data_IF_237019876213
#
_entry.id   IF_237019876213
#
_cell.length_a   1.000
_cell.length_b   1.000
_cell.length_c   1.000
_cell.angle_alpha   90.00
_cell.angle_beta   90.00
_cell.angle_gamma   90.00
#
_symmetry.space_group_name_H-M   'P 1'
#
loop_
_entity.id
_entity.type
_entity.pdbx_description
1 polymer ?
#
# COMPACT_ATOMS: atom_id res chain seq x y z
N UNK A 1 44.04 31.14 -71.58
CA UNK A 1 42.67 29.92 -71.42
C UNK A 1 43.20 29.68 -70.06
N UNK A 2 42.09 30.50 -68.97
CA UNK A 2 42.69 30.53 -67.63
C UNK A 2 41.36 29.95 -66.74
N UNK A 3 42.03 28.44 -66.34
CA UNK A 3 41.10 27.31 -65.78
C UNK A 3 40.42 28.46 -64.18
N UNK A 4 39.40 28.36 -63.89
CA UNK A 4 38.40 28.79 -62.65
C UNK A 4 38.73 27.62 -61.47
N UNK A 5 38.63 27.82 -60.35
CA UNK A 5 38.33 26.41 -59.39
C UNK A 5 37.21 26.57 -59.07
N UNK A 6 36.92 25.21 -59.02
CA UNK A 6 35.54 25.31 -58.60
C UNK A 6 35.52 24.83 -56.62
N UNK A 7 34.73 25.54 -56.55
CA UNK A 7 34.88 25.48 -54.74
C UNK A 7 33.71 24.36 -54.05
N UNK A 8 33.79 23.05 -53.85
CA UNK A 8 32.76 22.43 -53.39
C UNK A 8 32.18 23.05 -51.76
N UNK A 9 31.37 23.44 -51.53
CA UNK A 9 30.92 23.94 -50.68
C UNK A 9 30.29 22.48 -49.70
N UNK A 10 31.09 22.03 -48.47
CA UNK A 10 30.04 21.30 -47.43
C UNK A 10 29.15 21.55 -46.81
N UNK A 11 27.64 21.08 -47.01
CA UNK A 11 26.74 21.37 -46.14
C UNK A 11 26.69 20.74 -44.73
N UNK A 12 27.43 20.99 -44.09
CA UNK A 12 27.18 20.24 -42.93
C UNK A 12 25.62 20.39 -42.19
N UNK A 13 25.52 19.65 -42.32
CA UNK A 13 23.96 19.33 -41.50
C UNK A 13 24.03 19.13 -40.40
N UNK A 14 23.44 20.20 -38.96
CA UNK A 14 23.37 19.98 -37.64
C UNK A 14 22.21 18.84 -37.59
N UNK A 15 22.25 17.87 -37.14
CA UNK A 15 21.17 17.00 -36.88
C UNK A 15 21.18 17.84 -35.49
N UNK A 16 19.66 18.13 -35.24
CA UNK A 16 19.78 19.23 -33.50
C UNK A 16 18.66 17.73 -33.09
N UNK A 17 19.61 16.82 -32.23
CA UNK A 17 18.65 16.11 -31.49
C UNK A 17 17.93 17.21 -30.32
N UNK A 18 16.65 16.57 -30.64
CA UNK A 18 15.55 17.66 -29.81
C UNK A 18 16.05 16.91 -28.48
N UNK A 19 16.02 17.27 -27.63
CA UNK A 19 15.86 16.91 -26.64
C UNK A 19 14.16 16.24 -26.02
N UNK A 20 14.27 14.84 -26.15
CA UNK A 20 12.72 14.13 -25.60
C UNK A 20 12.43 15.41 -24.74
N UNK A 21 11.10 16.39 -24.61
CA UNK A 21 10.63 16.92 -23.31
C UNK A 21 10.23 15.53 -22.52
N UNK A 22 10.20 15.58 -21.51
CA UNK A 22 9.31 14.42 -20.33
C UNK A 22 7.70 14.89 -20.47
N UNK A 23 7.16 13.62 -20.62
CA UNK A 23 5.61 13.84 -20.58
C UNK A 23 5.28 13.99 -19.11
N UNK A 24 4.06 15.29 -19.47
CA UNK A 24 3.70 16.40 -18.30
C UNK A 24 2.23 15.99 -18.10
N UNK A 25 1.92 15.60 -16.51
CA UNK A 25 0.59 15.43 -16.51
C UNK A 25 0.36 16.51 -15.14
N UNK A 26 -0.24 17.46 -15.06
CA UNK A 26 -1.06 18.16 -13.63
C UNK A 26 -2.16 18.30 -13.07
N UNK A 27 -2.55 18.40 -12.31
CA UNK A 27 -3.52 18.60 -11.58
C UNK A 27 -4.60 19.49 -12.22
N UNK A 28 -5.96 18.99 -11.97
CA UNK A 28 -6.37 19.70 -12.62
C UNK A 28 -6.75 21.53 -12.14
N UNK A 29 -6.51 21.59 -10.91
CA UNK A 29 -6.19 22.70 -10.82
C UNK A 29 -4.91 23.58 -10.84
N UNK A 30 -4.18 22.94 -11.56
CA UNK A 30 -2.90 23.25 -12.40
C UNK A 30 -1.62 23.60 -10.88
N UNK A 31 -2.36 22.92 -9.67
CA UNK A 31 -1.14 23.32 -8.85
C UNK A 31 0.00 22.35 -8.78
N UNK A 32 -0.64 21.28 -8.77
CA UNK A 32 0.99 20.13 -9.05
C UNK A 32 1.19 18.97 -10.13
N UNK A 33 2.34 19.27 -10.62
CA UNK A 33 2.76 18.79 -12.18
C UNK A 33 3.82 17.81 -11.83
N UNK A 34 3.20 16.56 -12.46
CA UNK A 34 4.35 15.74 -12.45
C UNK A 34 4.94 15.26 -14.00
N UNK A 35 5.71 15.20 -13.97
CA UNK A 35 6.70 15.09 -15.10
C UNK A 35 7.52 13.40 -15.35
N UNK A 36 7.65 12.68 -16.04
CA UNK A 36 8.00 11.28 -16.18
C UNK A 36 8.90 11.24 -17.60
N UNK A 37 10.10 10.84 -17.39
CA UNK A 37 11.26 11.30 -18.59
C UNK A 37 12.09 9.81 -18.53
N UNK A 38 13.26 9.28 -19.53
CA UNK A 38 14.15 8.77 -19.07
C UNK A 38 15.69 9.80 -18.83
N UNK A 39 16.31 9.64 -17.51
CA UNK A 39 17.26 10.09 -17.52
C UNK A 39 18.58 9.09 -18.05
N UNK A 40 19.55 9.14 -17.47
CA UNK A 40 21.11 8.71 -17.98
C UNK A 40 20.78 7.22 -17.98
N UNK A 41 21.64 6.98 -18.93
CA UNK A 41 22.09 5.44 -19.45
C UNK A 41 20.21 4.56 -19.45
N UNK A 42 18.97 5.83 -19.97
CA UNK A 42 17.89 4.87 -20.54
C UNK A 42 17.47 4.65 -18.76
N UNK A 43 17.42 5.52 -17.13
CA UNK A 43 16.82 5.02 -16.56
C UNK A 43 15.36 6.08 -16.58
N UNK A 44 14.18 5.36 -16.01
CA UNK A 44 12.74 6.10 -16.44
C UNK A 44 12.82 6.82 -14.95
N UNK A 45 12.54 7.79 -14.73
CA UNK A 45 12.47 8.57 -13.63
C UNK A 45 11.77 9.70 -13.38
N UNK A 46 10.90 10.31 -12.55
CA UNK A 46 10.16 11.08 -12.42
C UNK A 46 10.36 12.41 -11.40
N UNK A 47 9.47 13.67 -11.42
CA UNK A 47 10.09 14.68 -10.67
C UNK A 47 8.30 15.24 -10.79
N UNK A 48 7.96 16.17 -9.39
CA UNK A 48 6.71 16.59 -8.89
C UNK A 48 7.15 18.28 -8.59
N UNK A 49 6.93 18.87 -9.09
CA UNK A 49 6.37 20.31 -8.63
C UNK A 49 5.32 20.75 -7.94
N UNK A 50 5.31 21.97 -6.90
CA UNK A 50 3.84 22.28 -6.40
C UNK A 50 4.02 23.81 -6.77
N UNK A 51 3.09 24.14 -7.40
CA UNK A 51 3.16 25.91 -7.56
C UNK A 51 4.34 26.54 -8.31
N UNK A 52 5.15 25.73 -9.58
CA UNK A 52 5.67 26.07 -10.16
C UNK A 52 7.45 25.68 -9.29
N UNK A 53 7.21 25.28 -8.37
CA UNK A 53 8.39 25.11 -7.28
C UNK A 53 8.66 23.64 -7.06
N UNK A 54 9.86 22.74 -7.34
CA UNK A 54 10.02 21.72 -7.60
C UNK A 54 9.94 21.16 -5.76
N UNK A 55 9.22 20.28 -5.58
CA UNK A 55 9.45 19.49 -4.66
C UNK A 55 9.99 18.34 -4.53
N UNK A 56 9.89 17.32 -5.54
CA UNK A 56 10.30 16.46 -5.67
C UNK A 56 11.56 16.27 -6.58
N UNK A 57 12.75 16.35 -6.54
CA UNK A 57 13.52 15.93 -7.34
C UNK A 57 13.59 14.39 -8.65
N UNK A 58 14.02 13.91 -9.45
CA UNK A 58 13.77 13.31 -10.42
C UNK A 58 14.36 12.14 -9.53
N UNK A 59 13.49 11.16 -9.23
CA UNK A 59 13.31 9.73 -8.53
C UNK A 59 13.30 9.16 -9.30
N UNK A 60 14.66 7.80 -9.58
CA UNK A 60 14.30 6.54 -10.16
C UNK A 60 13.31 5.73 -10.59
N UNK A 61 12.66 4.82 -11.17
CA UNK A 61 11.73 3.80 -11.55
C UNK A 61 12.04 2.78 -11.35
N UNK A 62 11.48 1.28 -11.78
CA UNK A 62 11.87 0.28 -11.93
C UNK A 62 11.49 -0.81 -11.55
N UNK A 63 11.69 -2.27 -12.25
CA UNK A 63 11.93 -3.47 -11.47
C UNK A 63 12.33 -4.32 -11.72
N UNK A 64 13.17 -5.15 -10.64
CA UNK A 64 14.08 -6.42 -10.88
C UNK A 64 13.18 -7.60 -10.98
N UNK A 65 13.89 -8.47 -11.57
CA UNK A 65 13.19 -9.78 -11.33
C UNK A 65 14.42 -10.93 -11.06
N UNK A 66 14.19 -11.81 -11.46
CA UNK A 66 15.32 -13.13 -10.68
C UNK A 66 15.45 -13.82 -11.75
N UNK A 67 14.57 -13.59 -13.14
CA UNK A 67 15.51 -14.37 -14.17
C UNK A 67 14.79 -13.33 -15.50
N UNK A 68 13.94 -12.57 -15.66
CA UNK A 68 13.55 -11.89 -16.63
C UNK A 68 14.61 -10.85 -16.73
N UNK A 69 14.82 -9.90 -17.46
CA UNK A 69 15.66 -8.61 -17.87
C UNK A 69 14.88 -7.53 -17.05
N UNK A 70 15.34 -6.63 -16.51
CA UNK A 70 15.42 -6.15 -15.40
C UNK A 70 14.50 -4.63 -16.37
N UNK A 71 13.78 -3.86 -16.12
CA UNK A 71 13.37 -2.73 -16.27
C UNK A 71 13.97 -1.39 -15.33
N UNK A 72 14.86 -1.67 -15.62
CA UNK A 72 15.86 -0.25 -14.51
C UNK A 72 16.30 0.61 -15.15
N UNK A 73 16.52 -0.02 -16.50
CA UNK A 73 18.08 1.06 -17.58
C UNK A 73 17.69 0.09 -19.38
N UNK A 74 18.55 1.41 -20.15
CA UNK A 74 18.59 0.73 -21.61
C UNK A 74 16.73 0.69 -21.77
N UNK A 75 15.74 1.98 -21.52
CA UNK A 75 14.53 2.38 -22.00
C UNK A 75 14.50 3.49 -22.59
N UNK A 76 13.42 4.03 -23.10
CA UNK A 76 13.23 4.96 -23.58
C UNK A 76 11.90 4.89 -23.71
N UNK A 77 10.95 6.53 -23.87
CA UNK A 77 9.85 6.49 -23.79
C UNK A 77 9.43 6.58 -25.23
N UNK A 78 8.35 5.11 -25.34
CA UNK A 78 8.08 5.11 -27.02
C UNK A 78 6.50 5.73 -27.05
N UNK A 79 6.05 6.47 -26.28
CA UNK A 79 4.82 6.87 -26.46
C UNK A 79 3.96 7.42 -25.20
N UNK A 80 3.32 8.21 -25.02
CA UNK A 80 2.49 8.46 -24.00
C UNK A 80 0.85 9.60 -24.58
N UNK A 81 -0.25 9.27 -23.43
CA UNK A 81 -1.51 9.44 -23.54
C UNK A 81 -1.91 9.80 -22.39
N UNK A 82 -2.70 10.93 -22.32
CA UNK A 82 -3.28 11.34 -21.86
C UNK A 82 -4.96 11.77 -21.91
N UNK A 83 -5.51 11.96 -20.74
CA UNK A 83 -6.94 12.16 -20.42
C UNK A 83 -7.40 12.44 -19.08
N UNK A 84 -8.58 13.24 -18.78
CA UNK A 84 -9.24 14.13 -17.26
C UNK A 84 -10.36 13.26 -16.70
N UNK A 85 -10.73 13.24 -15.75
CA UNK A 85 -11.84 12.27 -15.34
C UNK A 85 -12.27 13.34 -14.56
N UNK A 86 -13.60 13.59 -13.91
CA UNK A 86 -14.42 14.29 -13.30
C UNK A 86 -16.18 13.25 -12.76
N UNK A 87 -15.82 12.70 -11.77
CA UNK A 87 -17.41 11.93 -11.17
C UNK A 87 -17.63 12.26 -9.68
N UNK A 88 -18.32 11.67 -9.52
CA UNK A 88 -19.13 10.97 -7.84
C UNK A 88 -19.06 10.05 -8.06
N UNK A 89 -18.81 9.36 -7.02
CA UNK A 89 -19.60 8.04 -5.87
C UNK A 89 -19.79 8.07 -4.79
N UNK A 90 -20.95 7.19 -4.52
CA UNK A 90 -21.19 6.87 -2.90
C UNK A 90 -20.39 6.37 -2.49
N UNK A 91 -20.15 6.26 -1.10
CA UNK A 91 -19.50 5.73 -0.02
C UNK A 91 -20.14 4.99 0.51
N UNK A 92 -20.77 3.82 0.90
CA UNK A 92 -21.56 3.32 1.63
C UNK A 92 -21.43 3.69 3.27
N UNK A 93 -20.45 3.53 3.62
CA UNK A 93 -19.80 4.22 5.21
C UNK A 93 -18.49 4.76 5.48
N UNK A 94 -17.77 5.58 6.04
CA UNK A 94 -17.19 6.00 6.42
C UNK A 94 -17.48 8.23 6.68
N UNK A 95 -16.27 8.93 6.70
CA UNK A 95 -16.31 10.02 6.86
C UNK A 95 -17.29 10.91 5.74
N UNK A 96 -17.13 10.50 4.84
CA UNK A 96 -18.01 11.28 3.84
C UNK A 96 -18.87 10.41 2.62
N UNK A 97 -20.29 10.79 2.75
CA UNK A 97 -20.81 10.05 1.52
C UNK A 97 -20.61 10.20 0.54
N UNK A 98 -20.34 11.29 0.09
CA UNK A 98 -20.02 11.34 -1.33
C UNK A 98 -18.48 11.87 -2.37
N UNK A 99 -17.98 11.21 -2.54
CA UNK A 99 -16.61 10.97 -2.84
C UNK A 99 -16.34 11.97 -4.71
N UNK A 100 -16.04 13.12 -4.91
CA UNK A 100 -15.43 13.18 -6.19
C UNK A 100 -14.07 12.98 -6.32
N UNK A 101 -14.19 11.90 -7.64
CA UNK A 101 -12.71 11.37 -8.45
C UNK A 101 -12.66 12.21 -9.66
N UNK A 102 -11.70 13.22 -9.11
CA UNK A 102 -11.54 14.45 -9.93
C UNK A 102 -9.76 14.23 -10.57
N UNK A 103 -9.82 13.91 -11.16
CA UNK A 103 -7.89 13.92 -11.75
C UNK A 103 -7.77 14.17 -13.31
N UNK A 104 -6.59 14.32 -13.53
CA UNK A 104 -6.00 14.14 -14.67
C UNK A 104 -5.12 13.02 -15.09
N UNK A 105 -5.20 12.03 -16.27
CA UNK A 105 -4.41 10.94 -16.00
C UNK A 105 -3.02 11.17 -16.91
N UNK A 106 -1.94 10.22 -16.59
CA UNK A 106 -1.13 10.32 -18.15
C UNK A 106 -0.41 9.00 -18.18
N UNK A 107 -0.47 8.22 -18.92
CA UNK A 107 0.06 6.78 -19.44
C UNK A 107 1.96 7.23 -20.54
N UNK A 108 2.66 6.48 -19.72
CA UNK A 108 3.90 6.74 -20.54
C UNK A 108 4.41 5.37 -21.02
N UNK A 109 4.40 4.86 -22.06
CA UNK A 109 4.96 3.44 -22.41
C UNK A 109 6.20 3.78 -22.85
N UNK A 110 7.16 2.64 -22.21
CA UNK A 110 8.62 2.45 -22.04
C UNK A 110 8.84 1.19 -22.65
N UNK A 111 9.65 1.35 -23.69
CA UNK A 111 10.46 0.06 -24.29
C UNK A 111 11.75 0.15 -24.39
N UNK A 112 12.16 -1.37 -24.42
CA UNK A 112 13.65 -0.68 -24.66
C UNK A 112 14.20 -1.15 -26.16
N UNK A 113 15.73 -1.15 -26.37
CA UNK A 113 16.12 -1.43 -27.68
C UNK A 113 16.23 -2.89 -28.29
N UNK A 114 16.13 -3.75 -27.29
CA UNK A 114 16.09 -4.93 -27.52
C UNK A 114 14.95 -5.29 -28.63
N UNK A 115 14.93 -6.24 -29.96
CA UNK A 115 14.37 -7.57 -29.69
C UNK A 115 14.01 -8.77 -29.67
N UNK A 116 13.09 -8.88 -29.26
CA UNK A 116 11.77 -8.60 -29.18
C UNK A 116 11.67 -7.30 -27.80
N UNK A 117 11.23 -5.80 -27.40
CA UNK A 117 11.19 -4.70 -27.08
C UNK A 117 10.38 -5.53 -25.64
N UNK A 118 11.60 -5.32 -24.39
CA UNK A 118 10.77 -5.16 -23.10
C UNK A 118 10.07 -4.27 -23.03
N UNK A 119 8.78 -4.11 -22.29
CA UNK A 119 7.38 -3.27 -22.66
C UNK A 119 7.11 -3.20 -20.85
N UNK A 120 6.90 -1.97 -20.35
CA UNK A 120 5.73 -1.48 -19.20
C UNK A 120 5.08 -0.12 -19.45
N UNK A 121 4.10 0.48 -18.84
CA UNK A 121 3.68 1.57 -19.27
C UNK A 121 3.94 1.84 -17.42
N UNK A 122 4.03 3.14 -17.25
CA UNK A 122 3.91 3.93 -15.79
C UNK A 122 2.22 4.41 -15.91
N UNK A 123 1.73 4.24 -15.56
CA UNK A 123 0.35 5.06 -15.00
C UNK A 123 0.42 5.83 -14.28
N UNK A 124 0.06 7.38 -14.18
CA UNK A 124 -0.09 8.57 -12.92
C UNK A 124 -1.67 9.05 -13.68
N UNK A 125 -2.21 9.32 -11.71
CA UNK A 125 -2.86 10.00 -12.18
C UNK A 125 -2.66 11.27 -10.80
N UNK A 126 -3.09 12.76 -11.24
CA UNK A 126 -2.63 13.62 -10.40
C UNK A 126 -4.25 14.31 -9.93
N UNK A 127 -4.39 14.69 -8.87
CA UNK A 127 -5.67 15.04 -8.12
C UNK A 127 -5.48 16.22 -7.57
N UNK A 128 -6.01 17.62 -7.13
CA UNK A 128 -6.03 18.06 -6.27
C UNK A 128 -5.27 18.61 -4.69
N UNK A 129 -5.02 17.39 -4.48
CA UNK A 129 -4.47 16.87 -3.18
C UNK A 129 -3.48 15.94 -2.71
N UNK A 130 -3.06 15.58 -4.54
CA UNK A 130 -1.65 14.49 -4.88
C UNK A 130 -1.79 14.05 -5.89
N UNK A 131 -0.74 12.51 -5.99
CA UNK A 131 -0.87 11.99 -7.08
C UNK A 131 -0.99 10.65 -6.82
N UNK A 132 -0.76 9.78 -7.84
CA UNK A 132 -0.44 8.31 -7.71
C UNK A 132 0.26 8.34 -8.84
N UNK A 133 1.05 6.85 -8.84
CA UNK A 133 1.38 6.17 -10.16
C UNK A 133 1.94 4.54 -9.98
N UNK A 134 1.78 3.67 -10.89
CA UNK A 134 1.77 2.52 -10.38
C UNK A 134 2.58 2.24 -12.25
N UNK A 135 3.36 0.62 -12.45
CA UNK A 135 3.22 -0.19 -13.59
C UNK A 135 2.19 -1.07 -13.57
N UNK A 136 2.31 -1.15 -15.11
CA UNK A 136 1.46 -1.81 -15.76
C UNK A 136 2.30 -2.41 -16.40
N UNK A 137 2.23 -3.87 -16.12
CA UNK A 137 3.09 -4.81 -16.94
C UNK A 137 2.38 -5.57 -18.16
N UNK A 138 2.17 -5.12 -19.78
CA UNK A 138 1.14 -6.26 -20.97
C UNK A 138 1.74 -7.69 -20.72
N UNK A 139 0.95 -8.30 -21.43
CA UNK A 139 1.56 -9.98 -21.47
C UNK A 139 2.87 -9.92 -23.05
N UNK A 140 3.88 -10.21 -22.40
CA UNK A 140 5.32 -10.02 -23.28
C UNK A 140 5.60 -11.56 -23.26
N UNK A 141 6.39 -12.13 -24.17
CA UNK A 141 7.30 -13.36 -24.11
C UNK A 141 8.24 -13.31 -23.46
N UNK A 142 7.97 -14.38 -22.55
CA UNK A 142 9.36 -14.38 -21.02
C UNK A 142 8.52 -14.16 -19.90
N UNK A 143 7.00 -13.40 -19.73
CA UNK A 143 6.79 -12.94 -18.64
C UNK A 143 5.65 -13.69 -18.08
N UNK A 144 5.45 -14.72 -18.62
CA UNK A 144 4.28 -15.94 -18.11
C UNK A 144 4.41 -16.13 -16.49
N UNK A 145 5.85 -16.27 -15.93
CA UNK A 145 6.10 -15.92 -14.65
C UNK A 145 7.01 -15.24 -14.38
N UNK A 146 6.97 -14.64 -13.08
CA UNK A 146 7.21 -13.27 -13.35
C UNK A 146 7.73 -13.73 -11.34
N UNK A 147 9.22 -13.45 -11.17
CA UNK A 147 9.80 -13.61 -9.88
C UNK A 147 10.23 -11.71 -9.45
N UNK A 148 9.52 -10.78 -8.95
CA UNK A 148 9.59 -9.94 -8.52
C UNK A 148 10.65 -9.83 -7.40
N UNK A 149 12.04 -8.99 -7.52
CA UNK A 149 13.23 -9.54 -6.30
C UNK A 149 13.02 -7.90 -6.00
N UNK A 150 13.33 -6.78 -6.25
CA UNK A 150 13.02 -5.57 -6.06
C UNK A 150 12.16 -4.76 -6.84
N UNK A 151 11.70 -3.54 -6.05
CA UNK A 151 10.86 -2.68 -7.06
C UNK A 151 11.77 -1.25 -6.97
N UNK A 152 12.20 -0.71 -7.82
CA UNK A 152 13.12 0.26 -7.58
C UNK A 152 12.69 2.28 -7.34
N UNK A 153 10.98 2.31 -7.16
CA UNK A 153 11.00 3.29 -7.29
C UNK A 153 11.64 4.33 -5.74
N UNK A 154 11.85 5.32 -6.11
CA UNK A 154 12.75 6.20 -5.36
C UNK A 154 11.97 7.85 -5.31
N UNK A 155 11.48 7.99 -3.94
CA UNK A 155 11.13 9.28 -3.59
C UNK A 155 11.76 9.77 -2.77
N UNK A 156 12.30 11.10 -3.77
CA UNK A 156 13.55 11.73 -3.58
C UNK A 156 12.95 13.42 -2.83
N UNK A 157 13.47 13.85 -2.07
CA UNK A 157 13.58 14.63 -1.38
C UNK A 157 14.81 15.72 -1.47
N UNK A 158 14.42 17.37 -1.28
CA UNK A 158 15.73 18.04 -1.01
C UNK A 158 16.08 17.49 0.33
N UNK A 159 17.69 17.29 0.60
CA UNK A 159 18.01 17.22 1.75
C UNK A 159 18.47 18.26 2.78
N UNK A 160 17.08 19.22 3.07
CA UNK A 160 17.25 20.61 3.71
C UNK A 160 17.41 19.83 5.47
N UNK A 161 18.32 20.21 6.24
CA UNK A 161 17.96 20.27 7.82
C UNK A 161 16.88 20.91 8.42
N UNK A 162 15.82 21.86 7.57
CA UNK A 162 14.67 22.42 7.93
C UNK A 162 13.45 21.33 7.84
N UNK A 163 13.62 20.47 6.72
CA UNK A 163 12.82 19.32 6.88
C UNK A 163 12.41 18.69 7.81
N UNK A 164 11.30 18.20 8.14
CA UNK A 164 10.52 17.33 9.19
C UNK A 164 9.60 16.57 9.05
N UNK A 165 10.45 15.30 9.52
CA UNK A 165 9.36 14.16 9.37
C UNK A 165 8.96 13.22 10.90
N UNK A 166 7.64 12.87 10.15
CA UNK A 166 6.74 11.77 11.54
C UNK A 166 7.04 10.99 10.92
N UNK A 167 7.60 9.68 11.62
CA UNK A 167 7.63 8.22 10.80
C UNK A 167 7.68 7.49 12.52
N UNK A 168 7.53 6.02 11.92
CA UNK A 168 7.73 4.74 12.88
C UNK A 168 8.71 4.01 11.74
N UNK A 169 9.50 3.36 12.72
CA UNK A 169 10.71 2.44 12.76
C UNK A 169 10.22 1.09 11.71
N UNK A 170 10.57 0.88 10.30
CA UNK A 170 10.27 0.20 9.48
C UNK A 170 11.23 -1.41 9.51
N UNK A 171 11.41 -1.22 10.64
CA UNK A 171 12.75 -2.63 10.90
C UNK A 171 12.49 -4.06 10.79
N UNK A 172 11.21 -4.63 10.81
CA UNK A 172 10.78 -5.74 10.33
C UNK A 172 9.38 -5.51 9.94
N UNK A 173 8.65 -6.32 8.66
CA UNK A 173 7.54 -6.02 7.32
C UNK A 173 6.38 -5.99 8.47
N UNK A 174 6.78 -6.47 9.60
CA UNK A 174 5.30 -7.87 10.59
C UNK A 174 5.20 -6.63 11.16
N UNK A 175 4.64 -5.68 12.25
CA UNK A 175 4.50 -5.23 12.50
C UNK A 175 4.87 -3.85 12.41
N UNK A 176 3.34 -2.74 13.15
CA UNK A 176 3.48 -1.24 12.79
C UNK A 176 3.36 -0.32 14.42
N UNK A 177 3.14 -1.52 15.55
CA UNK A 177 2.73 -1.09 16.86
C UNK A 177 4.44 -0.51 17.50
N UNK A 178 4.58 0.83 16.72
CA UNK A 178 5.92 1.99 17.25
C UNK A 178 5.51 2.96 17.75
N UNK A 179 6.67 3.51 18.72
CA UNK A 179 6.15 5.05 18.73
C UNK A 179 6.54 5.82 17.50
N UNK A 180 5.55 6.93 17.25
CA UNK A 180 6.05 8.18 16.25
C UNK A 180 7.56 8.75 16.70
N UNK A 181 8.22 8.72 15.93
CA UNK A 181 9.16 9.79 15.83
C UNK A 181 9.06 11.37 14.69
N UNK A 182 9.62 12.09 15.58
CA UNK A 182 9.58 13.38 14.99
C UNK A 182 11.42 14.34 14.37
N UNK A 183 11.73 13.96 13.21
CA UNK A 183 12.94 14.13 13.20
C UNK A 183 13.51 14.34 11.94
N UNK A 184 14.88 15.00 11.56
CA UNK A 184 15.02 15.39 10.41
C UNK A 184 15.11 13.86 9.60
N UNK A 185 15.31 14.04 7.79
CA UNK A 185 15.46 12.90 6.89
C UNK A 185 16.89 12.07 7.56
N UNK A 186 17.84 12.75 8.00
CA UNK A 186 19.02 11.59 8.56
C UNK A 186 18.96 10.69 9.09
N UNK A 187 17.92 10.52 10.31
CA UNK A 187 17.84 10.20 11.52
C UNK A 187 17.02 9.01 10.99
N UNK A 188 15.82 8.96 9.93
CA UNK A 188 15.41 7.62 9.31
C UNK A 188 16.32 6.83 8.61
N UNK A 189 16.06 5.46 9.36
CA UNK A 189 17.18 4.40 8.24
C UNK A 189 16.12 3.56 7.30
N UNK A 190 14.77 3.23 8.02
CA UNK A 190 13.83 2.51 7.49
C UNK A 190 12.41 2.83 8.26
N UNK A 191 11.74 3.19 7.28
CA UNK A 191 10.19 3.84 7.86
C UNK A 191 9.12 2.94 7.47
N UNK A 192 7.83 2.89 7.64
CA UNK A 192 6.73 1.97 7.44
C UNK A 192 5.96 3.22 6.88
N UNK A 193 4.78 2.71 5.82
CA UNK A 193 4.14 3.95 5.25
C UNK A 193 2.64 3.71 6.44
N UNK A 194 2.12 5.28 6.32
CA UNK A 194 2.44 6.56 5.90
C UNK A 194 3.68 6.78 6.77
N UNK A 195 4.59 7.76 6.13
CA UNK A 195 5.27 8.86 6.47
C UNK A 195 5.02 9.91 6.58
N UNK A 196 4.99 10.93 6.62
CA UNK A 196 4.49 12.48 6.79
C UNK A 196 5.89 12.96 6.60
N UNK A 197 6.09 14.62 5.87
CA UNK A 197 7.16 15.00 5.70
C UNK A 197 6.95 16.74 5.46
N UNK A 198 7.40 17.32 6.24
CA UNK A 198 6.87 19.04 6.25
C UNK A 198 7.58 19.45 5.58
N UNK A 199 8.17 20.07 4.41
CA UNK A 199 9.53 20.47 3.44
C UNK A 199 9.53 22.09 4.27
N UNK A 200 11.21 22.78 3.79
CA UNK A 200 11.14 23.99 4.26
C UNK A 200 9.89 25.39 3.79
N UNK A 201 9.34 25.04 3.01
CA UNK A 201 8.54 26.01 2.67
C UNK A 201 6.76 25.65 2.90
N UNK A 202 6.93 24.81 4.21
CA UNK A 202 5.34 24.72 4.77
C UNK A 202 4.38 23.56 4.37
N UNK A 203 5.17 22.99 2.80
CA UNK A 203 3.89 21.85 2.02
C UNK A 203 4.49 20.71 3.06
N UNK A 204 2.87 19.65 3.24
CA UNK A 204 3.63 18.68 3.99
C UNK A 204 2.95 17.32 2.21
N UNK A 205 3.69 16.20 2.85
CA UNK A 205 4.09 15.59 2.25
C UNK A 205 3.77 14.13 2.70
N UNK A 206 2.50 12.99 2.33
CA UNK A 206 2.55 11.79 2.76
C UNK A 206 2.63 10.89 2.08
N UNK A 207 3.50 9.90 1.89
CA UNK A 207 3.96 8.47 1.11
C UNK A 207 3.08 7.22 1.42
N UNK A 208 2.57 6.82 1.01
CA UNK A 208 2.05 5.67 1.17
C UNK A 208 1.29 5.28 -0.08
N UNK A 209 0.26 3.98 -0.45
CA UNK A 209 0.06 3.08 -1.47
C UNK A 209 -1.48 2.74 -1.12
N UNK A 210 -1.98 2.53 -2.58
CA UNK A 210 -3.47 2.07 -2.56
C UNK A 210 -3.43 0.79 -3.50
N UNK A 211 -4.68 0.06 -3.17
CA UNK A 211 -5.15 -0.68 -4.40
C UNK A 211 -3.62 -2.17 -3.48
N UNK A 212 -3.17 -2.16 -2.85
CA UNK A 212 -2.64 -3.31 -2.62
C UNK A 212 -3.68 -5.15 -2.48
N UNK A 213 -3.43 -5.10 -3.70
CA UNK A 213 -3.69 -6.33 -3.69
C UNK A 213 -3.17 -7.31 -4.44
N UNK A 214 -3.01 -8.72 -4.38
CA UNK A 214 -2.48 -9.90 -4.44
C UNK A 214 -0.55 -8.89 -4.76
N UNK A 215 -0.01 -8.14 -3.76
CA UNK A 215 0.87 -6.99 -3.93
C UNK A 215 1.77 -7.40 -2.46
N UNK A 216 3.21 -7.14 -2.65
CA UNK A 216 4.12 -6.97 -1.18
C UNK A 216 3.63 -5.90 -0.82
N UNK A 217 3.63 -5.26 0.19
CA UNK A 217 3.03 -3.89 0.83
C UNK A 217 5.00 -3.69 0.92
N UNK A 218 4.86 -2.53 1.14
CA UNK A 218 6.19 -1.75 0.74
C UNK A 218 6.49 -1.02 2.76
N UNK A 219 7.79 -0.56 2.41
CA UNK A 219 8.34 0.70 3.55
C UNK A 219 9.21 1.23 2.58
N UNK A 220 9.84 2.67 3.35
CA UNK A 220 10.53 3.22 2.69
C UNK A 220 11.90 2.88 3.70
N UNK A 221 13.00 2.74 2.41
CA UNK A 221 14.49 2.92 2.90
C UNK A 221 15.33 4.20 2.47
N UNK A 222 15.82 4.68 3.46
CA UNK A 222 17.14 5.79 3.60
C UNK A 222 18.10 5.39 2.96
N UNK A 223 18.07 5.51 1.42
CA UNK A 223 19.31 5.07 0.91
C UNK A 223 20.98 5.71 0.77
N UNK A 224 20.33 7.24 0.47
CA UNK A 224 21.44 8.24 0.64
C UNK A 224 20.78 9.72 1.18
N UNK A 225 21.03 10.80 1.76
CA UNK A 225 20.58 11.53 1.92
C UNK A 225 19.20 11.93 0.91
N UNK A 226 18.28 12.43 1.71
CA UNK A 226 17.47 12.60 0.25
C UNK A 226 16.27 11.71 -0.02
N UNK A 227 17.27 10.46 -0.40
CA UNK A 227 16.49 9.28 -1.44
C UNK A 227 16.56 8.02 -0.36
N UNK A 228 14.69 7.91 -0.61
CA UNK A 228 14.05 6.87 -0.01
C UNK A 228 13.88 6.02 -0.99
N UNK A 229 13.54 4.36 -0.96
CA UNK A 229 13.23 3.66 -2.08
C UNK A 229 12.42 2.81 -1.38
N UNK A 230 11.53 2.28 -2.28
CA UNK A 230 10.31 1.33 -1.66
C UNK A 230 11.71 -0.26 -1.12
N UNK A 231 11.30 -0.67 -0.59
CA UNK A 231 11.44 -2.11 0.17
C UNK A 231 10.62 -3.03 0.56
N UNK A 232 10.05 -4.09 -0.38
CA UNK A 232 8.87 -5.09 -0.67
C UNK A 232 9.05 -5.73 0.94
N UNK A 233 7.85 -5.72 1.01
CA UNK A 233 7.95 -7.30 2.04
C UNK A 233 8.10 -8.98 1.45
N UNK A 234 9.60 -9.07 1.49
CA UNK A 234 9.93 -10.40 1.31
C UNK A 234 8.83 -11.94 1.56
N UNK A 235 8.99 -12.72 0.89
CA UNK A 235 8.27 -14.22 0.91
C UNK A 235 9.96 -15.12 1.50
N UNK A 236 9.78 -16.13 2.53
CA UNK A 236 10.62 -16.62 3.08
C UNK A 236 12.19 -17.16 2.10
N UNK A 237 11.50 -17.36 0.98
CA UNK A 237 12.80 -17.34 0.07
C UNK A 237 13.36 -15.68 -0.80
N UNK A 238 12.95 -15.00 -0.50
CA UNK A 238 13.63 -13.45 -0.14
C UNK A 238 12.90 -13.09 -1.98
N UNK A 239 11.53 -13.99 -2.39
CA UNK A 239 10.99 -13.07 -3.40
C UNK A 239 10.34 -12.13 -2.98
N UNK A 240 9.91 -11.15 -3.32
CA UNK A 240 8.97 -9.65 -3.09
C UNK A 240 7.79 -10.13 -3.80
N UNK A 241 7.21 -10.75 -5.36
CA UNK A 241 6.24 -10.83 -5.44
C UNK A 241 5.82 -11.94 -6.16
N UNK A 242 5.25 -13.38 -7.01
CA UNK A 242 4.81 -13.93 -7.33
C UNK A 242 4.03 -13.83 -8.30
N UNK A 243 4.04 -13.58 -9.26
CA UNK A 243 3.23 -12.90 -10.36
C UNK A 243 3.02 -13.49 -11.99
N UNK A 244 2.67 -12.76 -12.99
CA UNK A 244 2.71 -12.98 -14.30
C UNK A 244 2.19 -12.04 -15.49
N UNK A 245 2.70 -11.60 -16.42
CA UNK A 245 2.18 -10.76 -17.02
C UNK A 245 0.67 -11.48 -17.84
N UNK A 246 -0.24 -10.49 -17.55
CA UNK A 246 -0.15 -8.84 -17.44
C UNK A 246 -0.26 -8.68 -16.03
N UNK A 247 0.06 -7.56 -15.21
CA UNK A 247 -0.08 -7.58 -14.22
C UNK A 247 -0.05 -6.13 -13.94
N UNK A 248 -0.39 -5.46 -12.90
CA UNK A 248 -0.26 -3.80 -12.24
C UNK A 248 0.37 -3.73 -10.80
N UNK A 249 1.09 -2.96 -10.54
CA UNK A 249 1.36 -2.63 -8.77
C UNK A 249 -0.01 -1.90 -8.69
N UNK A 250 0.49 -1.99 -7.24
CA UNK A 250 -0.26 -0.88 -6.11
C UNK A 250 0.01 0.45 -6.78
N UNK A 251 -0.47 1.53 -6.71
CA UNK A 251 -0.63 2.74 -6.58
C UNK A 251 0.63 3.07 -5.25
N UNK A 252 1.53 3.57 -5.70
CA UNK A 252 2.71 4.30 -4.79
C UNK A 252 1.67 5.64 -4.89
N UNK A 253 1.43 6.27 -3.80
CA UNK A 253 0.56 7.74 -3.81
C UNK A 253 1.55 8.47 -2.91
N UNK A 254 1.22 9.83 -3.08
CA UNK A 254 2.23 11.16 -2.82
C UNK A 254 0.95 12.15 -2.43
N UNK A 255 0.13 12.15 -0.80
CA UNK A 255 -0.68 13.47 -0.72
C UNK A 255 0.16 14.64 -0.95
N UNK A 256 0.10 15.69 -1.20
CA UNK A 256 0.70 17.36 -1.22
C UNK A 256 -0.01 18.11 -0.57
N UNK A 257 -0.15 19.00 0.28
CA UNK A 257 -0.83 19.65 1.24
C UNK A 257 -0.31 20.78 1.58
N UNK A 258 -0.71 22.16 1.00
CA UNK A 258 -0.05 23.44 2.09
C UNK A 258 -0.04 23.67 3.58
N UNK A 259 -0.67 22.54 4.07
CA UNK A 259 -0.86 22.18 5.61
C UNK A 259 -0.94 21.02 6.19
N UNK A 260 -0.80 20.39 7.38
CA UNK A 260 -1.20 19.16 7.99
C UNK A 260 -2.61 18.99 7.64
N UNK A 261 -3.33 20.33 8.13
CA UNK A 261 -4.88 19.83 8.27
C UNK A 261 -5.64 19.12 6.91
N UNK A 262 -4.65 19.99 6.00
CA UNK A 262 -5.36 19.57 4.75
C UNK A 262 -4.92 17.66 3.93
N UNK A 263 -4.39 17.58 4.74
CA UNK A 263 -4.00 15.86 4.83
C UNK A 263 -5.56 15.22 5.12
N UNK A 264 -5.80 15.75 6.20
CA UNK A 264 -6.89 14.68 6.65
C UNK A 264 -7.94 14.98 5.39
N UNK A 265 -7.94 15.94 4.75
CA UNK A 265 -9.60 15.62 3.79
C UNK A 265 -8.96 15.27 2.49
N UNK A 266 -7.78 15.00 2.20
CA UNK A 266 -7.26 13.83 1.22
C UNK A 266 -8.79 12.50 1.00
N UNK A 267 -9.07 12.78 -0.30
CA UNK A 267 -9.01 11.68 -1.11
C UNK A 267 -8.64 10.93 -2.31
N UNK A 268 -7.58 11.30 -2.06
CA UNK A 268 -6.65 9.99 -3.03
C UNK A 268 -6.81 8.82 -2.90
N UNK A 269 -6.42 8.42 -1.32
CA UNK A 269 -6.15 6.58 -1.56
C UNK A 269 -7.71 6.17 -1.80
N UNK A 270 -9.05 6.70 -1.56
CA UNK A 270 -10.36 6.26 -1.96
C UNK A 270 -10.42 6.10 -3.08
N UNK A 271 -9.70 6.75 -4.09
CA UNK A 271 -9.78 7.47 -5.64
C UNK A 271 -8.84 6.29 -6.28
N UNK A 272 -7.83 5.97 -5.76
CA UNK A 272 -6.66 5.30 -5.95
C UNK A 272 -7.28 3.67 -5.97
N UNK A 273 -8.17 3.50 -5.14
CA UNK A 273 -8.86 2.03 -4.99
C UNK A 273 -9.56 1.28 -5.94
N UNK A 274 -9.81 0.50 -6.23
CA UNK A 274 -10.49 -0.53 -7.17
C UNK A 274 -12.47 -0.10 -6.91
N UNK A 275 -12.93 -0.23 -7.50
CA UNK A 275 -14.05 -0.16 -7.02
C UNK A 275 -14.47 -1.41 -6.24
N UNK A 276 -16.40 -1.06 -5.59
CA UNK A 276 -16.92 -2.29 -4.77
C UNK A 276 -16.73 -3.18 -5.62
N UNK A 277 -16.52 -5.12 -4.96
CA UNK A 277 -16.56 -5.85 -6.17
C UNK A 277 -17.54 -7.00 -5.30
N UNK A 278 -18.51 -6.47 -3.75
CA UNK A 278 -18.53 -7.21 -3.29
C UNK A 278 -20.41 -7.22 -3.67
N UNK A 279 -20.81 -6.31 -4.55
CA UNK A 279 -21.93 -5.76 -4.97
C UNK A 279 -23.27 -5.40 -4.02
N UNK A 280 -23.60 -5.41 -3.31
CA UNK A 280 -24.75 -4.99 -2.11
C UNK A 280 -23.70 -5.59 -1.02
N UNK A 281 -23.29 -4.32 -0.27
CA UNK A 281 -22.93 -4.43 0.92
C UNK A 281 -24.25 -3.79 2.20
N UNK A 282 -24.95 -4.03 1.96
CA UNK A 282 -25.96 -3.22 3.19
C UNK A 282 -26.01 -4.06 4.06
N UNK A 283 -25.44 -5.40 4.12
CA UNK A 283 -25.43 -6.10 5.55
C UNK A 283 -23.97 -5.60 6.24
N UNK A 284 -23.40 -4.56 5.97
CA UNK A 284 -22.28 -4.34 6.57
C UNK A 284 -22.76 -3.17 7.36
N UNK A 285 -22.77 -3.42 8.88
CA UNK A 285 -22.67 -2.54 10.13
C UNK A 285 -21.70 -2.06 10.54
N UNK A 286 -20.94 -0.32 10.45
CA UNK A 286 -20.11 -0.13 11.27
C UNK A 286 -21.09 -0.38 12.59
N UNK A 287 -19.79 -0.61 13.45
CA UNK A 287 -20.16 -0.12 14.96
C UNK A 287 -19.21 0.05 15.72
N UNK A 288 -19.18 -0.04 17.42
CA UNK A 288 -18.20 -0.12 18.47
C UNK A 288 -18.23 -1.54 18.87
N UNK A 289 -17.11 -2.36 19.27
CA UNK A 289 -17.18 -3.33 20.25
C UNK A 289 -16.54 -3.68 21.28
N UNK A 290 -16.59 -4.33 21.99
CA UNK A 290 -15.54 -4.77 23.47
C UNK A 290 -15.14 -5.89 23.31
N UNK A 291 -13.94 -6.17 23.95
CA UNK A 291 -12.80 -7.29 23.39
C UNK A 291 -12.42 -7.88 24.89
N UNK A 292 -12.31 -9.19 25.05
CA UNK A 292 -11.94 -10.28 25.97
C UNK A 292 -10.36 -10.41 25.28
N UNK A 293 -9.11 -9.16 25.87
CA UNK A 293 -7.83 -9.51 25.43
C UNK A 293 -7.32 -8.55 26.74
N UNK A 294 -7.96 -7.47 26.94
CA UNK A 294 -7.40 -6.23 27.69
C UNK A 294 -6.95 -7.69 29.05
N UNK A 295 -7.65 -7.98 29.85
CA UNK A 295 -7.59 -8.31 31.19
C UNK A 295 -6.21 -9.39 31.06
N UNK A 296 -5.84 -9.92 29.82
CA UNK A 296 -4.79 -10.78 30.09
C UNK A 296 -3.74 -10.39 29.46
N UNK A 297 -3.30 -9.16 28.61
CA UNK A 297 -2.66 -7.80 28.93
C UNK A 297 -1.81 -7.73 29.99
N UNK A 298 -3.11 -7.49 30.80
CA UNK A 298 -2.48 -6.75 32.14
C UNK A 298 -2.07 -8.08 33.52
N UNK A 299 -2.36 -9.29 32.93
CA UNK A 299 -1.89 -10.58 33.60
C UNK A 299 -3.32 -10.54 34.69
N UNK A 300 -4.14 -9.73 34.69
CA UNK A 300 -5.55 -10.50 35.49
C UNK A 300 -6.02 -11.58 34.96
N UNK A 301 -6.24 -12.30 33.36
CA UNK A 301 -6.55 -13.69 32.52
C UNK A 301 -5.32 -14.06 32.17
N UNK A 302 -5.46 -15.23 31.21
CA UNK A 302 -4.61 -15.80 30.68
C UNK A 302 -5.29 -15.96 28.95
N UNK A 303 -4.59 -16.43 27.81
CA UNK A 303 -4.82 -16.48 26.78
C UNK A 303 -5.44 -18.52 26.57
N UNK A 304 -4.02 -18.68 28.11
CA UNK A 304 -4.03 -20.06 27.72
C UNK A 304 -5.02 -20.98 28.62
N UNK A 305 -5.59 -21.99 28.44
CA UNK A 305 -6.76 -22.78 29.30
C UNK A 305 -6.40 -22.87 30.70
N UNK A 306 -6.83 -23.00 31.58
CA UNK A 306 -6.34 -23.25 32.99
C UNK A 306 -7.29 -22.19 34.15
N UNK A 307 -7.22 -22.06 35.18
CA UNK A 307 -7.78 -21.33 36.41
C UNK A 307 -7.83 -19.78 35.84
N UNK A 308 -7.40 -19.32 35.33
CA UNK A 308 -7.32 -17.93 35.20
C UNK A 308 -7.64 -17.61 33.11
N UNK A 309 -7.89 -18.55 32.78
CA UNK A 309 -8.87 -18.35 31.63
C UNK A 309 -9.73 -17.47 31.50
N UNK A 310 -9.19 -16.65 30.05
CA UNK A 310 -9.91 -15.50 30.08
C UNK A 310 -11.56 -15.41 29.06
N UNK A 311 -11.04 -16.23 28.54
CA UNK A 311 -11.99 -16.17 26.95
C UNK A 311 -12.83 -17.44 27.55
N UNK A 312 -13.66 -17.55 28.23
CA UNK A 312 -14.66 -18.47 29.25
C UNK A 312 -16.20 -18.25 28.51
N UNK A 313 -17.04 -19.51 28.52
CA UNK A 313 -18.28 -18.97 28.28
C UNK A 313 -18.95 -18.03 29.44
N UNK A 314 -18.72 -18.01 30.84
CA UNK A 314 -19.14 -17.50 31.82
C UNK A 314 -18.93 -15.71 31.80
N UNK A 315 -17.38 -15.48 31.16
CA UNK A 315 -16.63 -14.39 30.93
C UNK A 315 -17.57 -13.75 29.83
N UNK A 316 -17.85 -14.79 29.11
CA UNK A 316 -17.84 -14.01 27.70
C UNK A 316 -19.28 -13.44 27.63
N UNK A 317 -20.23 -14.10 28.62
CA UNK A 317 -21.68 -14.18 28.81
C UNK A 317 -21.79 -12.14 29.35
N UNK A 318 -20.69 -12.30 30.64
CA UNK A 318 -20.57 -10.78 31.10
C UNK A 318 -20.53 -9.66 30.00
N UNK A 319 -19.50 -10.15 28.80
CA UNK A 319 -19.34 -8.87 27.99
C UNK A 319 -20.52 -8.49 26.80
N UNK A 320 -21.05 -10.23 26.81
CA UNK A 320 -22.27 -9.62 26.48
C UNK A 320 -23.17 -8.95 26.81
N UNK A 321 -23.24 -9.21 28.32
CA UNK A 321 -24.55 -8.46 29.03
C UNK A 321 -24.47 -6.65 28.95
N UNK A 322 -22.71 -6.83 29.27
CA UNK A 322 -22.31 -5.27 29.19
C UNK A 322 -22.13 -4.21 27.85
N UNK A 323 -22.44 -5.58 26.98
CA UNK A 323 -22.05 -4.85 25.60
C UNK A 323 -23.99 -4.73 25.03
N UNK A 324 -24.30 -5.30 25.07
CA UNK A 324 -26.03 -5.17 24.64
C UNK A 324 -26.68 -4.34 25.55
N UNK A 325 -26.36 -3.71 26.65
CA UNK A 325 -26.67 -2.35 27.68
C UNK A 325 -26.39 -1.30 27.37
N UNK A 326 -24.92 -1.46 26.58
CA UNK A 326 -24.74 0.00 26.10
C UNK A 326 -24.43 -0.03 24.67
N UNK A 327 -24.98 -0.83 24.02
CA UNK A 327 -25.48 -0.62 22.30
C UNK A 327 -24.36 -0.60 21.60
N UNK A 328 -23.05 -1.68 22.47
CA UNK A 328 -22.09 -2.09 21.19
C UNK A 328 -22.10 -3.42 20.35
N UNK A 329 -21.85 -2.94 19.43
CA UNK A 329 -22.54 -4.00 17.88
C UNK A 329 -21.73 -5.38 17.89
N UNK A 330 -20.84 -5.87 18.99
CA UNK A 330 -20.01 -6.64 19.08
C UNK A 330 -19.09 -7.42 20.61
N UNK A 331 -18.78 -8.05 20.37
CA UNK A 331 -17.69 -8.78 21.64
C UNK A 331 -16.84 -9.58 20.71
N UNK A 332 -15.65 -9.38 21.14
CA UNK A 332 -14.51 -10.17 20.02
C UNK A 332 -13.93 -10.64 21.24
N UNK A 333 -13.62 -11.97 20.68
CA UNK A 333 -13.12 -13.25 21.71
C UNK A 333 -11.98 -13.77 21.35
N UNK A 334 -10.63 -13.27 22.04
CA UNK A 334 -9.37 -13.77 22.21
C UNK A 334 -9.48 -15.06 22.87
N UNK A 335 -8.51 -15.66 22.56
CA UNK A 335 -8.41 -17.43 23.50
C UNK A 335 -9.22 -18.20 23.43
N UNK A 336 -10.38 -18.51 22.47
CA UNK A 336 -11.53 -18.99 22.63
C UNK A 336 -11.07 -20.54 22.19
N UNK A 337 -10.48 -20.39 21.39
CA UNK A 337 -10.21 -22.11 20.35
C UNK A 337 -8.64 -22.36 21.02
N UNK A 338 -8.67 -23.66 20.88
CA UNK A 338 -7.15 -24.67 21.14
C UNK A 338 -5.90 -23.75 20.28
N UNK A 339 -5.02 -23.73 20.53
CA UNK A 339 -3.77 -23.20 19.87
C UNK A 339 -2.72 -22.10 21.18
N UNK A 340 -3.51 -21.88 21.96
CA UNK A 340 -2.94 -20.56 22.82
C UNK A 340 -2.21 -20.98 24.20
N UNK A 341 -2.48 -22.34 24.61
CA UNK A 341 -1.52 -23.05 25.48
C UNK A 341 0.04 -22.97 25.33
N UNK A 342 0.92 -22.71 26.05
CA UNK A 342 2.41 -22.65 26.05
C UNK A 342 2.99 -21.42 25.68
N UNK A 343 3.76 -21.35 24.31
CA UNK A 343 4.77 -20.53 23.56
C UNK A 343 3.45 -20.47 22.34
N UNK A 344 2.28 -19.59 22.43
CA UNK A 344 1.30 -19.59 21.14
C UNK A 344 1.93 -18.62 20.49
N UNK A 345 3.08 -17.38 20.57
CA UNK A 345 3.65 -16.79 19.91
C UNK A 345 4.51 -17.38 18.56
N UNK A 346 4.38 -18.21 18.93
CA UNK A 346 6.04 -19.62 17.87
C UNK A 346 5.27 -20.11 17.58
N UNK A 347 4.08 -20.97 17.96
CA UNK A 347 3.29 -22.62 17.78
C UNK A 347 2.09 -22.17 16.83
N UNK A 348 2.47 -21.11 15.81
CA UNK A 348 1.13 -20.83 15.20
C UNK A 348 0.30 -22.29 14.34
N UNK A 349 1.27 -23.08 14.16
CA UNK A 349 1.03 -25.06 13.52
C UNK A 349 -0.28 -25.80 14.34
N UNK A 350 0.31 -25.21 16.02
CA UNK A 350 -0.78 -25.76 16.52
C UNK A 350 -2.47 -25.26 16.85
N UNK A 351 -2.95 -23.81 16.12
CA UNK A 351 -3.72 -23.35 16.28
C UNK A 351 -5.12 -24.43 15.94
N UNK A 352 -6.69 -24.11 16.02
CA UNK A 352 -7.31 -25.08 15.14
C UNK A 352 -8.41 -24.03 15.16
N UNK A 353 -9.32 -23.41 14.30
CA UNK A 353 -10.03 -22.46 14.05
C UNK A 353 -11.21 -23.02 14.43
N UNK A 354 -11.93 -24.34 14.46
CA UNK A 354 -12.84 -24.66 14.68
C UNK A 354 -13.43 -25.74 15.74
N UNK A 355 -12.25 -25.57 16.83
CA UNK A 355 -12.48 -26.55 18.16
C UNK A 355 -12.01 -25.35 18.93
N UNK A 356 -13.23 -25.00 20.21
CA UNK A 356 -13.18 -24.10 21.30
C UNK A 356 -12.54 -25.23 22.30
N UNK A 357 -11.50 -24.24 23.38
CA UNK A 357 -11.44 -24.77 24.69
C UNK A 357 -12.37 -25.57 25.15
N UNK A 358 -13.22 -26.60 26.37
CA UNK A 358 -13.87 -27.32 27.04
C UNK A 358 -14.59 -26.17 27.97
N UNK A 359 -14.22 -25.13 28.24
CA UNK A 359 -14.58 -24.14 29.04
C UNK A 359 -15.39 -22.76 28.13
N UNK A 360 -15.26 -23.53 26.76
CA UNK A 360 -16.05 -22.32 25.84
C UNK A 360 -16.68 -22.79 25.07
N UNK A 361 -18.11 -22.46 25.51
CA UNK A 361 -19.14 -23.26 24.49
C UNK A 361 -19.84 -21.92 23.32
N UNK A 362 -18.38 -21.95 22.05
CA UNK A 362 -18.88 -21.45 20.91
C UNK A 362 -20.45 -20.85 20.79
N UNK A 363 -20.89 -22.01 20.15
CA UNK A 363 -22.34 -22.14 20.39
C UNK A 363 -23.22 -21.67 20.98
N UNK A 364 -23.20 -21.59 22.17
CA UNK A 364 -24.30 -20.93 23.24
C UNK A 364 -23.67 -19.37 23.29
N UNK A 365 -22.30 -18.99 23.30
CA UNK A 365 -22.11 -17.82 23.54
C UNK A 365 -22.75 -16.82 22.07
N UNK A 366 -22.57 -17.37 21.10
CA UNK A 366 -23.07 -17.13 20.00
C UNK A 366 -24.61 -16.48 19.69
N UNK A 367 -25.37 -17.56 20.37
CA UNK A 367 -26.58 -17.73 20.61
C UNK A 367 -26.93 -16.95 21.58
N UNK A 368 -26.49 -16.47 22.52
CA UNK A 368 -26.71 -15.66 23.65
C UNK A 368 -26.46 -14.08 23.13
N UNK A 369 -25.45 -13.72 22.40
CA UNK A 369 -25.03 -12.38 22.28
C UNK A 369 -26.24 -11.96 20.88
N UNK A 370 -26.66 -13.12 20.31
CA UNK A 370 -27.98 -12.68 19.30
C UNK A 370 -29.32 -12.31 20.00
N UNK A 371 -29.53 -12.93 20.99
CA UNK A 371 -30.47 -12.47 21.97
C UNK A 371 -30.48 -11.30 22.87
N UNK A 372 -29.25 -10.96 23.02
CA UNK A 372 -28.95 -9.77 23.53
C UNK A 372 -28.56 -8.25 22.35
N UNK A 373 -29.15 -8.60 21.32
CA UNK A 373 -28.92 -7.39 20.28
C UNK A 373 -27.56 -7.01 20.14
N UNK A 374 -26.22 -8.29 20.40
CA UNK A 374 -24.87 -8.16 19.92
C UNK A 374 -24.73 -9.46 19.33
N UNK A 375 -23.61 -8.95 18.27
CA UNK A 375 -22.69 -10.44 17.94
C UNK A 375 -21.50 -10.83 18.18
N UNK A 376 -21.03 -12.05 17.76
CA UNK A 376 -19.61 -12.53 18.65
C UNK A 376 -18.51 -11.84 17.00
N UNK A 377 -17.84 -10.92 17.59
CA UNK A 377 -16.65 -10.87 16.17
C UNK A 377 -15.64 -11.80 16.69
N UNK A 378 -15.24 -12.34 15.57
CA UNK A 378 -13.95 -13.77 15.38
C UNK A 378 -13.36 -13.30 15.12
N UNK A 379 -11.95 -14.03 15.60
CA UNK A 379 -10.93 -14.12 15.91
C UNK A 379 -9.82 -15.24 15.66
N UNK A 380 -8.95 -14.84 14.36
CA UNK A 380 -8.33 -15.93 14.39
C UNK A 380 -6.41 -15.55 14.42
N UNK A 381 -6.18 -15.68 15.89
CA UNK A 381 -4.75 -15.41 15.52
C UNK A 381 -4.07 -16.94 14.66
N UNK A 382 -3.16 -16.39 14.48
CA UNK A 382 -2.78 -17.28 13.41
C UNK A 382 -1.12 -17.88 13.83
N UNK A 383 -0.22 -16.79 14.52
CA UNK A 383 1.03 -16.61 14.84
C UNK A 383 2.02 -16.62 13.62
N UNK A 384 1.71 -16.22 12.58
CA UNK A 384 2.53 -16.31 11.37
C UNK A 384 2.73 -17.23 10.71
N UNK A 385 2.11 -18.06 11.15
CA UNK A 385 1.85 -19.71 10.35
C UNK A 385 0.71 -19.61 9.34
N UNK A 386 0.75 -18.99 7.94
CA UNK A 386 -0.26 -18.97 7.35
C UNK A 386 -0.64 -20.18 6.65
N UNK A 387 -0.09 -20.99 6.62
CA UNK A 387 0.12 -22.40 5.72
C UNK A 387 -0.79 -23.32 6.75
N UNK A 388 -0.99 -23.05 8.05
CA UNK A 388 -1.79 -23.69 8.99
C UNK A 388 -2.99 -23.01 8.95
N UNK A 389 -3.28 -21.95 9.06
CA UNK A 389 -4.63 -20.79 8.70
C UNK A 389 -4.80 -21.51 7.27
N UNK A 390 -4.38 -21.71 6.57
CA UNK A 390 -5.24 -21.37 4.95
C UNK A 390 -5.67 -22.63 5.10
N UNK A 391 -5.15 -23.97 5.77
CA UNK A 391 -5.74 -25.03 5.67
C UNK A 391 -6.63 -25.14 5.98
N UNK A 392 -7.20 -24.33 6.96
CA UNK A 392 -7.95 -24.66 7.79
C UNK A 392 -9.34 -23.38 7.98
N UNK A 393 -8.74 -22.33 7.19
CA UNK A 393 -10.31 -21.24 6.60
C UNK A 393 -11.29 -21.53 6.55
N UNK A 394 -11.61 -22.50 5.15
CA UNK A 394 -12.82 -22.45 4.45
C UNK A 394 -13.87 -23.18 5.90
N UNK A 395 -13.32 -24.14 6.48
CA UNK A 395 -14.00 -24.70 7.34
C UNK A 395 -14.13 -23.76 8.77
N UNK A 396 -13.35 -22.90 8.91
CA UNK A 396 -13.40 -21.99 9.95
C UNK A 396 -14.58 -20.64 9.81
N UNK A 397 -14.41 -20.06 8.33
CA UNK A 397 -15.33 -19.50 7.94
C UNK A 397 -17.37 -20.11 7.93
N UNK A 398 -17.04 -20.98 7.52
CA UNK A 398 -18.11 -22.19 7.64
C UNK A 398 -19.03 -22.31 8.73
N UNK A 399 -18.69 -22.49 10.01
CA UNK A 399 -18.30 -22.48 11.39
C UNK A 399 -18.96 -21.27 11.90
N UNK A 400 -18.01 -19.92 11.64
CA UNK A 400 -18.87 -18.78 11.53
C UNK A 400 -20.09 -18.12 11.22
N UNK A 401 -20.43 -18.74 10.04
CA UNK A 401 -21.15 -18.12 9.36
C UNK A 401 -22.55 -19.20 9.57
N UNK A 402 -22.33 -20.56 10.29
CA UNK A 402 -23.55 -21.32 10.88
C UNK A 402 -23.90 -20.87 11.96
N UNK A 403 -23.27 -19.74 12.85
CA UNK A 403 -23.30 -19.27 13.79
C UNK A 403 -24.19 -18.00 14.27
N UNK A 404 -23.56 -17.08 13.40
CA UNK A 404 -24.02 -15.83 12.80
C UNK A 404 -22.89 -15.12 13.49
N UNK A 405 -21.44 -15.61 13.54
CA UNK A 405 -20.51 -14.56 14.09
C UNK A 405 -20.34 -13.94 12.75
#
# INVERSE_FOLDING_TARGET
>A
MRLAPRCAGLLLTMLSAAAAQGAVVRSPDGRIEVTVDVGERGVPQYSVSYRGVEIMPPGALGLRFRTQPAFDRGLRVAGSSGSSHDSTWEQPWGERRLVRDRHNELVVQFDSAEDPPRRFDLRVRVFDDGFGFRYEVPAQPGYDAVDITEELTEFRLEDDPKTTAWWIPGRRWNRYEYLYNTTGLDAIQMAHTPMTVRLPSGVHLSFHEAALVDYAAYVLDHRRPGIFRTSLTPWSDGIRVKTRAPFKTPWRTVQVAPNAASLIDSTLILNLNEPNALGDVSWVEPGKYVGIWWAMHIGQATWESGPKHGATTAETKRYIDFAGANGFKGVLVEGWNVGWDGDWFHNGGQFRFTEPYPDFDLKAVSRYALDHGTRLVGHHETSADVGNYESQMAAAFDLYQSLGV
#
